data_IF_177199764015
#
_entry.id   IF_177199764015
#
_cell.length_a   1.000
_cell.length_b   1.000
_cell.length_c   1.000
_cell.angle_alpha   90.00
_cell.angle_beta   90.00
_cell.angle_gamma   90.00
#
_symmetry.space_group_name_H-M   'P 1'
#
loop_
_entity.id
_entity.type
_entity.pdbx_description
1 polymer ?
#
# COMPACT_ATOMS: atom_id res chain seq x y z
N UNK A 1 5.70 0.24 -3.75
CA UNK A 1 6.32 0.25 -3.95
C UNK A 1 7.03 1.62 -2.72
N UNK A 2 7.82 1.84 -2.40
CA UNK A 2 8.15 3.21 -1.77
C UNK A 2 9.58 2.82 -1.39
N UNK A 3 9.50 3.93 -0.57
CA UNK A 3 10.75 4.50 0.49
C UNK A 3 10.33 4.81 1.90
N UNK A 4 11.41 4.69 2.84
CA UNK A 4 11.23 5.03 4.33
C UNK A 4 12.91 5.45 4.21
N UNK A 5 12.69 6.85 5.51
CA UNK A 5 13.77 7.60 5.48
C UNK A 5 13.34 8.14 6.92
N UNK A 6 14.61 7.90 7.99
CA UNK A 6 14.35 8.97 8.95
C UNK A 6 16.08 9.52 9.11
N UNK A 7 16.11 11.13 9.93
CA UNK A 7 17.17 11.97 9.92
C UNK A 7 17.45 12.13 11.26
N UNK A 8 17.90 13.44 11.36
CA UNK A 8 18.33 14.58 12.69
C UNK A 8 17.10 14.42 13.18
N UNK A 9 16.08 14.45 12.50
CA UNK A 9 14.81 15.12 13.66
C UNK A 9 14.15 13.92 14.47
N UNK A 10 14.19 13.87 15.77
CA UNK A 10 14.16 13.03 17.21
C UNK A 10 12.94 12.71 16.84
N UNK A 11 13.09 10.50 17.01
CA UNK A 11 12.07 10.11 16.94
C UNK A 11 10.99 9.69 16.03
N UNK A 12 11.19 10.68 14.35
CA UNK A 12 10.22 10.66 13.29
C UNK A 12 10.91 9.54 12.35
N UNK A 13 10.31 9.28 11.32
CA UNK A 13 10.30 8.46 10.03
C UNK A 13 9.21 9.00 9.11
N UNK A 14 9.37 9.12 7.93
CA UNK A 14 8.86 9.57 7.12
C UNK A 14 8.49 7.91 6.15
N UNK A 15 7.55 7.57 5.40
CA UNK A 15 7.12 5.94 4.38
C UNK A 15 6.23 6.87 3.37
N UNK A 16 7.19 6.60 2.39
CA UNK A 16 6.35 7.20 1.03
C UNK A 16 5.68 5.58 0.43
N UNK A 17 4.57 5.52 0.39
CA UNK A 17 4.42 4.40 -0.38
C UNK A 17 3.85 5.17 -1.68
N UNK A 18 3.45 4.57 -3.11
CA UNK A 18 3.59 4.93 -4.45
C UNK A 18 3.64 3.75 -5.14
N UNK A 19 2.72 4.20 -6.57
CA UNK A 19 2.47 3.03 -7.53
C UNK A 19 3.29 3.18 -8.85
N UNK A 20 3.78 4.37 -8.86
CA UNK A 20 4.54 4.69 -9.76
C UNK A 20 5.96 4.09 -10.46
N UNK A 21 6.28 3.89 -11.03
CA UNK A 21 7.29 2.59 -11.85
C UNK A 21 8.38 3.39 -11.94
N UNK A 22 9.27 2.96 -11.47
CA UNK A 22 10.72 3.67 -11.27
C UNK A 22 11.06 4.92 -10.36
N UNK A 23 10.17 5.30 -9.60
CA UNK A 23 10.24 6.19 -8.31
C UNK A 23 10.19 5.47 -7.24
N UNK A 24 11.34 6.08 -6.03
CA UNK A 24 12.75 7.53 -6.76
C UNK A 24 13.68 6.63 -6.49
N UNK A 25 14.76 6.89 -8.04
CA UNK A 25 16.32 6.61 -8.33
C UNK A 25 17.00 7.11 -6.51
N UNK A 26 17.09 6.88 -5.61
CA UNK A 26 18.01 7.54 -4.45
C UNK A 26 19.65 7.14 -5.04
N UNK A 27 19.55 6.05 -5.92
CA UNK A 27 21.13 6.03 -6.33
C UNK A 27 21.43 7.66 -6.92
N UNK A 28 21.10 8.18 -7.33
CA UNK A 28 21.16 9.61 -8.25
C UNK A 28 21.11 10.45 -6.81
N UNK A 29 22.33 11.03 -6.76
CA UNK A 29 22.83 12.24 -5.52
C UNK A 29 22.09 13.72 -5.60
N UNK A 30 21.41 13.62 -7.04
CA UNK A 30 21.52 15.39 -7.47
C UNK A 30 19.72 15.25 -7.50
N UNK A 31 19.25 16.01 -6.69
CA UNK A 31 17.58 15.83 -6.50
C UNK A 31 16.95 17.00 -7.80
N UNK A 32 17.98 17.80 -8.84
CA UNK A 32 17.09 17.09 -10.19
C UNK A 32 17.05 15.86 -10.59
N UNK A 33 17.94 15.59 -10.98
CA UNK A 33 17.91 13.91 -11.49
C UNK A 33 17.07 12.86 -10.34
N UNK A 34 16.55 13.33 -8.99
CA UNK A 34 15.90 12.31 -8.71
C UNK A 34 15.03 12.25 -8.37
N UNK A 35 14.66 13.31 -9.54
CA UNK A 35 12.54 13.11 -9.97
C UNK A 35 12.74 13.23 -11.63
N UNK A 36 13.99 13.05 -12.10
CA UNK A 36 14.23 13.00 -13.85
C UNK A 36 14.24 11.55 -14.02
N UNK A 37 13.02 10.98 -14.69
CA UNK A 37 12.56 10.22 -15.38
C UNK A 37 12.14 10.05 -16.80
N UNK A 38 12.91 9.20 -17.61
CA UNK A 38 12.38 9.38 -19.15
C UNK A 38 10.63 8.68 -18.93
N UNK A 39 9.74 9.54 -19.96
CA UNK A 39 8.75 9.92 -19.60
C UNK A 39 7.94 9.65 -18.29
N UNK A 40 7.94 9.90 -17.37
CA UNK A 40 7.00 9.15 -16.78
C UNK A 40 5.61 8.96 -17.66
N UNK A 41 4.83 8.17 -17.47
CA UNK A 41 4.06 7.73 -18.99
C UNK A 41 2.82 8.73 -17.90
N UNK A 42 2.37 8.99 -19.28
CA UNK A 42 1.36 10.12 -19.30
C UNK A 42 0.03 9.11 -18.36
N UNK A 43 0.11 8.94 -16.81
CA UNK A 43 -0.62 7.55 -16.71
C UNK A 43 -0.65 8.52 -14.93
N UNK A 44 -1.79 8.49 -14.62
CA UNK A 44 -1.90 8.69 -13.12
C UNK A 44 -1.25 7.48 -12.02
N UNK A 45 -0.91 8.44 -11.10
CA UNK A 45 -0.36 7.21 -9.82
C UNK A 45 -0.90 7.87 -8.80
N UNK A 46 -0.95 6.88 -7.55
CA UNK A 46 -0.43 7.38 -6.00
C UNK A 46 0.57 7.47 -5.56
N UNK A 47 0.06 8.62 -4.75
CA UNK A 47 1.36 8.59 -3.73
C UNK A 47 0.79 8.47 -2.10
N UNK A 48 0.94 7.80 -1.32
CA UNK A 48 0.54 8.43 0.24
C UNK A 48 2.00 8.55 1.11
N UNK A 49 1.56 9.59 1.89
CA UNK A 49 3.25 9.84 2.75
C UNK A 49 2.70 9.99 4.04
N UNK A 50 2.94 8.91 5.33
CA UNK A 50 2.84 8.59 6.18
C UNK A 50 3.99 8.96 7.46
N UNK A 51 3.46 9.83 8.59
CA UNK A 51 4.86 10.03 9.73
C UNK A 51 4.68 9.46 10.71
N UNK A 52 5.75 9.00 11.18
CA UNK A 52 5.37 7.78 11.95
C UNK A 52 7.05 7.67 12.67
N UNK A 53 7.00 7.03 14.27
CA UNK A 53 7.90 6.78 14.88
C UNK A 53 8.87 5.94 14.35
N UNK A 54 10.17 6.37 14.31
CA UNK A 54 11.52 5.12 14.12
C UNK A 54 11.34 4.15 14.85
N UNK A 55 11.11 4.38 15.68
CA UNK A 55 11.21 3.18 16.99
C UNK A 55 9.79 2.00 16.55
N UNK A 56 9.36 2.23 15.62
CA UNK A 56 8.18 0.85 15.32
C UNK A 56 8.89 0.38 13.88
N UNK A 57 9.05 -0.60 13.69
CA UNK A 57 9.74 -1.31 13.18
C UNK A 57 8.61 -2.37 12.02
N UNK A 58 7.41 -2.65 12.66
CA UNK A 58 6.33 -3.84 11.91
C UNK A 58 6.50 -3.31 10.73
N UNK A 59 6.55 -2.23 10.03
CA UNK A 59 6.59 -1.72 8.45
C UNK A 59 7.73 -2.29 7.57
N UNK A 60 9.08 -2.88 8.93
CA UNK A 60 10.16 -4.13 8.45
C UNK A 60 9.85 -5.50 8.37
N UNK A 61 9.17 -5.88 8.96
CA UNK A 61 8.48 -7.57 9.02
C UNK A 61 7.30 -7.02 8.01
N UNK A 62 6.70 -6.42 7.53
CA UNK A 62 5.37 -6.06 6.98
C UNK A 62 6.16 -6.74 5.54
N UNK A 63 7.53 -5.41 5.33
CA UNK A 63 8.19 -5.55 3.71
C UNK A 63 8.61 -7.06 3.47
N UNK A 64 8.93 -7.61 4.65
CA UNK A 64 9.48 -8.90 4.99
C UNK A 64 8.94 -9.87 4.35
N UNK A 65 7.91 -10.06 4.75
CA UNK A 65 6.45 -11.02 4.16
C UNK A 65 5.82 -10.79 3.09
N UNK A 66 6.06 -9.28 2.41
CA UNK A 66 5.70 -8.98 0.93
C UNK A 66 6.50 -9.83 0.30
N UNK A 67 7.83 -10.06 0.86
CA UNK A 67 8.96 -10.47 -0.27
C UNK A 67 9.56 -9.13 -1.45
N UNK A 68 9.47 -8.08 -0.25
CA UNK A 68 9.77 -6.96 -1.32
C UNK A 68 11.63 -6.32 -1.35
N UNK A 69 11.52 -6.29 -2.65
CA UNK A 69 12.43 -5.60 -3.47
C UNK A 69 13.30 -4.48 -3.02
N UNK A 70 14.32 -4.69 -2.41
CA UNK A 70 15.31 -3.51 -1.81
C UNK A 70 16.49 -3.48 -2.59
N UNK A 71 15.73 -2.40 -3.55
CA UNK A 71 17.14 -1.86 -4.72
C UNK A 71 18.11 -1.23 -3.95
N UNK A 72 18.08 -0.21 -3.12
CA UNK A 72 18.65 0.75 -2.15
C UNK A 72 18.51 0.97 -0.82
N UNK A 73 19.67 1.04 -0.12
CA UNK A 73 19.37 1.31 1.46
C UNK A 73 21.03 2.16 1.91
N UNK A 74 20.82 2.78 3.01
CA UNK A 74 21.56 3.49 3.48
C UNK A 74 21.71 3.57 4.95
N UNK A 75 22.71 3.38 5.74
CA UNK A 75 22.64 3.28 7.22
C UNK A 75 22.76 5.23 7.54
N UNK A 76 21.93 5.21 7.84
CA UNK A 76 22.11 6.63 8.71
C UNK A 76 23.87 7.11 9.68
N UNK A 77 23.91 8.18 8.65
CA UNK A 77 25.64 8.68 9.54
C UNK A 77 25.85 9.13 11.35
N UNK A 78 24.53 10.17 11.51
CA UNK A 78 24.46 10.34 12.75
C UNK A 78 24.46 8.75 13.93
N UNK A 79 25.56 9.22 14.76
CA UNK A 79 25.52 7.86 15.80
C UNK A 79 24.35 8.22 16.85
N UNK A 80 23.80 7.05 17.31
CA UNK A 80 23.16 7.35 18.73
C UNK A 80 21.53 6.33 17.85
N UNK A 81 20.36 7.06 18.56
CA UNK A 81 19.34 6.92 18.80
C UNK A 81 18.68 6.34 16.91
N UNK A 82 18.89 7.44 16.02
CA UNK A 82 18.89 6.35 15.06
C UNK A 82 20.00 5.49 13.87
N UNK A 83 20.82 5.24 14.19
CA UNK A 83 21.73 4.21 14.17
C UNK A 83 20.87 2.68 14.90
N UNK A 84 20.74 3.17 16.05
CA UNK A 84 19.54 2.34 17.14
C UNK A 84 18.82 1.76 16.29
N UNK A 85 17.63 2.50 16.23
CA UNK A 85 16.80 2.30 15.24
C UNK A 85 16.70 1.71 14.05
N UNK A 86 17.77 1.71 13.01
CA UNK A 86 18.67 0.77 12.06
C UNK A 86 19.10 -0.27 12.12
N UNK A 87 19.22 -0.69 13.25
CA UNK A 87 19.84 -1.90 13.99
C UNK A 87 18.95 -3.15 14.31
N UNK A 88 17.74 -2.68 14.02
CA UNK A 88 16.77 -3.38 14.99
C UNK A 88 16.62 -4.98 14.38
N UNK A 89 16.51 -6.06 15.11
CA UNK A 89 16.11 -6.71 14.15
C UNK A 89 15.29 -7.54 13.40
N UNK A 90 14.24 -6.93 13.11
CA UNK A 90 13.15 -6.74 11.88
C UNK A 90 13.73 -6.02 11.00
N UNK A 91 14.38 -5.10 10.70
CA UNK A 91 14.87 -4.37 9.63
C UNK A 91 15.90 -5.23 9.69
N UNK A 92 17.50 -5.43 10.47
CA UNK A 92 18.76 -6.34 9.82
C UNK A 92 17.87 -7.25 9.06
N UNK A 93 16.85 -8.48 9.63
CA UNK A 93 15.90 -9.51 8.87
C UNK A 93 15.53 -9.09 7.54
N UNK A 94 15.05 -7.68 7.60
CA UNK A 94 14.33 -7.74 6.23
C UNK A 94 15.63 -7.35 5.03
N UNK A 95 16.93 -6.32 5.28
CA UNK A 95 17.88 -6.15 4.79
C UNK A 95 18.74 -7.58 4.51
N UNK A 96 18.70 -8.34 5.35
CA UNK A 96 19.34 -9.77 5.21
C UNK A 96 18.37 -10.51 4.52
N UNK A 97 17.37 -10.41 3.81
CA UNK A 97 16.56 -11.45 3.15
C UNK A 97 16.32 -12.69 3.78
N UNK A 98 16.00 -12.42 5.41
CA UNK A 98 15.86 -13.71 6.30
C UNK A 98 14.37 -14.50 5.83
N UNK A 99 14.11 -15.35 6.07
CA UNK A 99 13.09 -16.63 5.47
C UNK A 99 12.01 -16.15 6.52
N UNK A 100 10.76 -15.06 6.42
CA UNK A 100 9.85 -15.59 7.20
C UNK A 100 9.97 -16.58 8.55
N UNK A 101 9.84 -16.25 9.56
CA UNK A 101 9.47 -17.69 10.37
C UNK A 101 8.26 -18.43 10.52
N UNK A 102 6.90 -18.07 9.49
CA UNK A 102 5.82 -18.78 9.77
C UNK A 102 5.47 -18.74 8.26
N UNK A 103 5.88 -19.34 7.71
CA UNK A 103 5.00 -19.62 6.00
C UNK A 103 3.30 -19.38 5.92
N UNK A 104 2.72 -20.05 6.79
CA UNK A 104 1.19 -19.50 7.39
C UNK A 104 0.46 -18.05 7.79
N UNK A 105 1.28 -17.52 8.44
CA UNK A 105 0.89 -16.13 8.92
C UNK A 105 0.98 -15.15 8.04
N UNK A 106 -0.62 -14.90 7.54
CA UNK A 106 -0.88 -13.70 7.48
C UNK A 106 -0.47 -12.50 8.52
N UNK A 107 0.47 -11.61 7.97
CA UNK A 107 1.40 -10.59 8.67
C UNK A 107 0.53 -9.05 8.95
N UNK A 108 0.13 -8.97 10.24
CA UNK A 108 -1.22 -7.76 9.96
C UNK A 108 -0.32 -7.29 11.20
N UNK A 109 0.27 -5.92 11.11
CA UNK A 109 0.37 -5.00 12.18
C UNK A 109 -0.38 -3.56 11.99
N UNK A 110 -0.53 -2.92 13.50
CA UNK A 110 -1.29 -1.87 13.08
C UNK A 110 0.18 -0.80 14.10
N UNK A 111 0.29 0.48 13.60
CA UNK A 111 0.97 1.67 13.77
C UNK A 111 0.30 2.49 13.75
N UNK A 112 0.50 3.81 14.15
CA UNK A 112 0.13 4.70 14.32
C UNK A 112 0.96 5.94 14.01
N UNK A 113 0.39 7.12 13.10
CA UNK A 113 1.25 8.35 12.57
C UNK A 113 1.79 8.96 14.09
N UNK A 114 2.70 9.70 13.83
CA UNK A 114 3.70 10.75 14.85
C UNK A 114 2.37 11.90 15.00
N UNK A 115 1.46 12.55 14.66
CA UNK A 115 0.28 13.40 14.85
C UNK A 115 -0.10 13.13 16.62
N UNK A 116 0.07 14.29 17.13
CA UNK A 116 -0.21 14.57 18.54
C UNK A 116 -1.59 14.80 18.67
N UNK A 117 -2.41 14.70 17.65
CA UNK A 117 -3.78 16.00 17.59
C UNK A 117 -4.80 15.04 17.06
N UNK A 118 -4.16 14.31 15.99
CA UNK A 118 -4.99 13.55 14.90
C UNK A 118 -4.30 12.35 14.39
N UNK A 119 -4.05 11.72 15.57
CA UNK A 119 -3.47 10.18 14.90
C UNK A 119 -4.34 9.53 14.35
N UNK A 120 -3.55 8.56 13.19
CA UNK A 120 -4.31 7.90 12.19
C UNK A 120 -3.90 6.80 12.24
N UNK A 121 -4.48 5.38 12.40
CA UNK A 121 -4.01 4.24 12.80
C UNK A 121 -3.63 3.44 11.03
N UNK A 122 -2.37 3.45 11.00
CA UNK A 122 -2.33 2.17 9.66
C UNK A 122 -1.93 0.79 9.81
N UNK A 123 -2.20 0.17 9.29
CA UNK A 123 -2.79 -1.24 9.30
C UNK A 123 -1.65 -1.83 8.20
N UNK A 124 -0.42 -2.43 8.24
CA UNK A 124 0.67 -3.37 7.06
C UNK A 124 -0.02 -4.57 7.19
N UNK A 125 -0.51 -4.98 6.35
CA UNK A 125 -0.95 -6.20 5.63
C UNK A 125 -0.15 -7.46 4.49
N UNK A 126 0.55 -8.52 4.85
CA UNK A 126 1.64 -8.67 4.24
C UNK A 126 1.38 -10.44 3.68
N UNK A 127 0.88 -11.11 2.34
CA UNK A 127 0.72 -12.37 2.46
C UNK A 127 1.77 -13.03 1.07
N UNK A 128 1.82 -14.14 1.74
CA UNK A 128 3.10 -15.14 0.59
C UNK A 128 2.07 -15.83 -0.07
N UNK A 129 2.15 -16.16 -1.42
CA UNK A 129 1.45 -17.01 -2.33
C UNK A 129 -0.04 -17.45 -2.42
N UNK A 130 -1.39 -16.46 -2.42
CA UNK A 130 -2.62 -16.64 -2.52
C UNK A 130 -3.03 -15.18 -2.69
N UNK A 131 -4.23 -15.00 -3.49
CA UNK A 131 -4.98 -13.86 -3.83
C UNK A 131 -5.43 -12.96 -2.56
N UNK A 132 -4.64 -11.80 -2.71
CA UNK A 132 -4.63 -10.79 -1.55
C UNK A 132 -5.60 -10.26 -0.66
N UNK A 133 -6.66 -10.19 -2.02
CA UNK A 133 -8.20 -8.97 -1.29
C UNK A 133 -8.95 -10.45 -1.18
N UNK A 134 -8.73 -11.78 -1.69
CA UNK A 134 -10.07 -13.12 -0.95
C UNK A 134 -9.15 -13.10 0.59
N UNK A 135 -7.72 -13.06 0.50
CA UNK A 135 -7.25 -13.16 2.03
C UNK A 135 -7.56 -11.95 2.79
N UNK A 136 -7.53 -10.57 2.18
CA UNK A 136 -7.99 -9.41 3.06
C UNK A 136 -9.32 -9.72 3.83
N UNK A 137 -10.26 -9.89 3.04
CA UNK A 137 -11.99 -10.21 3.89
C UNK A 137 -11.89 -11.25 4.52
N UNK A 138 -11.46 -12.56 3.94
CA UNK A 138 -11.71 -14.05 4.76
C UNK A 138 -11.01 -14.05 6.22
N UNK A 139 -9.91 -13.03 6.23
CA UNK A 139 -8.88 -13.56 7.28
C UNK A 139 -8.50 -11.85 8.17
N UNK A 140 -9.11 -10.54 7.79
CA UNK A 140 -8.13 -9.67 8.22
C UNK A 140 -9.74 -8.96 8.88
N UNK A 141 -10.52 -8.02 7.61
CA UNK A 141 -11.18 -7.32 7.77
C UNK A 141 -12.26 -8.24 7.89
N UNK A 142 -13.11 -8.91 7.22
CA UNK A 142 -14.62 -9.49 7.53
C UNK A 142 -15.56 -8.70 6.79
N UNK A 143 -15.02 -7.37 5.80
CA UNK A 143 -15.85 -6.67 5.34
C UNK A 143 -15.97 -6.41 3.84
N UNK A 144 -17.12 -6.16 3.30
CA UNK A 144 -16.90 -5.87 1.98
C UNK A 144 -16.15 -5.01 1.40
N UNK A 145 -15.06 -5.09 0.40
CA UNK A 145 -14.29 -4.20 -0.15
C UNK A 145 -14.72 -3.81 -1.21
N UNK A 146 -14.66 -2.36 -2.09
CA UNK A 146 -14.75 -2.32 -3.20
C UNK A 146 -12.82 -1.74 -3.75
N UNK A 147 -12.48 -2.13 -5.01
CA UNK A 147 -11.37 -2.38 -5.24
C UNK A 147 -11.05 -2.14 -6.97
N UNK A 148 -10.28 -1.01 -6.99
CA UNK A 148 -9.67 -0.16 -8.45
C UNK A 148 -9.11 -0.94 -9.04
N UNK A 149 -9.70 -1.65 -10.27
CA UNK A 149 -9.37 -2.85 -11.41
C UNK A 149 -9.18 -2.63 -12.90
N UNK A 150 -10.34 -1.70 -13.57
CA UNK A 150 -10.88 -1.28 -14.92
C UNK A 150 -11.59 -2.43 -15.19
N UNK A 151 -11.61 -2.45 -16.37
CA UNK A 151 -12.61 -3.96 -17.31
C UNK A 151 -11.27 -4.42 -18.20
N UNK A 152 -11.61 -6.02 -18.44
CA UNK A 152 -11.07 -6.37 -19.03
C UNK A 152 -10.84 -8.38 -18.79
N UNK A 153 -10.18 -8.82 -19.77
CA UNK A 153 -10.67 -10.34 -19.13
C UNK A 153 -9.52 -10.89 -18.59
N UNK A 154 -8.63 -10.01 -18.32
CA UNK A 154 -7.28 -10.52 -17.48
C UNK A 154 -7.31 -10.12 -16.19
N UNK A 155 -8.78 -9.47 -15.67
CA UNK A 155 -9.16 -8.73 -14.37
C UNK A 155 -10.16 -10.04 -14.12
N UNK A 156 -9.70 -10.82 -12.95
CA UNK A 156 -10.68 -11.31 -11.62
C UNK A 156 -12.15 -11.06 -11.72
N UNK A 157 -12.87 -11.45 -12.02
CA UNK A 157 -14.65 -11.08 -11.60
C UNK A 157 -15.07 -10.42 -9.96
N UNK A 158 -15.66 -10.03 -10.06
CA UNK A 158 -16.23 -9.69 -8.72
C UNK A 158 -16.55 -10.69 -8.13
N UNK A 159 -15.99 -10.98 -6.57
CA UNK A 159 -16.07 -11.82 -5.57
C UNK A 159 -17.51 -11.64 -4.90
N UNK A 160 -18.03 -12.46 -5.66
CA UNK A 160 -19.90 -12.32 -4.88
C UNK A 160 -20.61 -13.45 -4.02
N UNK A 161 -19.73 -13.34 -2.84
CA UNK A 161 -20.56 -14.09 -1.78
C UNK A 161 -20.68 -13.63 -0.29
N UNK A 162 -22.28 -13.67 -0.49
CA UNK A 162 -22.24 -12.56 0.76
C UNK A 162 -22.31 -13.31 1.74
N UNK A 163 -21.95 -12.82 3.16
CA UNK A 163 -21.36 -11.20 3.12
C UNK A 163 -20.55 -10.79 3.37
N UNK A 164 -19.09 -11.35 2.84
CA UNK A 164 -17.83 -10.70 2.18
C UNK A 164 -17.73 -10.60 0.51
N UNK A 165 -17.68 -9.92 0.14
CA UNK A 165 -17.94 -9.10 -1.57
C UNK A 165 -16.93 -8.42 -1.69
N UNK A 166 -16.02 -8.69 -3.06
CA UNK A 166 -15.01 -7.92 -3.39
C UNK A 166 -14.80 -7.07 -4.72
N UNK A 167 -15.97 -6.20 -4.71
CA UNK A 167 -16.54 -5.56 -5.88
C UNK A 167 -15.72 -5.03 -6.68
N UNK A 168 -15.66 -4.60 -8.36
CA UNK A 168 -14.75 -4.50 -9.20
C UNK A 168 -14.70 -2.66 -9.38
N UNK A 169 -14.34 -1.76 -9.30
CA UNK A 169 -14.29 -0.52 -9.80
C UNK A 169 -13.94 -0.16 -10.97
N UNK A 170 -14.52 -0.26 -12.09
CA UNK A 170 -14.57 0.03 -13.32
C UNK A 170 -14.35 0.80 -13.96
N UNK A 171 -14.64 2.05 -13.40
CA UNK A 171 -14.43 3.46 -13.76
C UNK A 171 -15.37 3.79 -14.97
N UNK A 172 -15.01 4.73 -15.72
CA UNK A 172 -14.01 5.90 -15.16
C UNK A 172 -14.51 6.75 -14.36
N UNK A 173 -13.56 7.42 -13.40
CA UNK A 173 -13.98 8.89 -12.47
C UNK A 173 -13.35 9.94 -12.98
N UNK A 174 -13.87 11.23 -12.21
CA UNK A 174 -13.32 12.28 -12.58
C UNK A 174 -12.47 12.77 -11.29
N UNK A 175 -11.13 13.37 -11.00
CA UNK A 175 -10.67 14.44 -10.28
C UNK A 175 -10.29 15.61 -10.56
N UNK A 176 -11.29 16.69 -10.09
CA UNK A 176 -11.02 17.84 -10.66
C UNK A 176 -11.49 17.89 -12.17
N UNK A 177 -10.73 17.94 -13.17
CA UNK A 177 -11.32 18.06 -14.38
C UNK A 177 -10.51 17.15 -15.23
N UNK A 178 -9.83 16.19 -14.30
CA UNK A 178 -9.17 14.99 -15.19
C UNK A 178 -9.52 13.73 -14.83
N UNK A 179 -10.18 13.17 -16.02
CA UNK A 179 -10.41 11.91 -15.90
C UNK A 179 -9.70 10.71 -15.75
N UNK A 180 -9.96 9.82 -14.55
CA UNK A 180 -8.90 8.71 -14.69
C UNK A 180 -9.83 7.81 -15.05
N UNK A 181 -8.92 7.05 -15.80
CA UNK A 181 -8.90 5.36 -16.83
C UNK A 181 -8.17 4.42 -16.39
N UNK A 182 -8.29 3.60 -15.82
CA UNK A 182 -7.57 2.58 -15.09
C UNK A 182 -6.34 2.15 -16.40
N UNK A 183 -6.53 2.02 -17.65
CA UNK A 183 -5.29 1.54 -18.35
C UNK A 183 -4.24 2.70 -18.47
N UNK A 184 -4.70 4.30 -17.76
CA UNK A 184 -3.99 5.20 -17.96
C UNK A 184 -3.56 5.48 -16.53
N UNK A 185 -3.88 4.60 -15.52
CA UNK A 185 -3.71 4.62 -13.64
C UNK A 185 -2.53 3.35 -13.49
N UNK A 186 -1.62 3.79 -12.50
CA UNK A 186 -1.12 2.91 -12.02
C UNK A 186 -1.31 2.62 -11.03
N UNK A 187 -2.21 3.38 -10.22
CA UNK A 187 -2.72 3.35 -8.87
C UNK A 187 -3.81 2.16 -8.19
N UNK A 188 -3.37 1.21 -7.23
CA UNK A 188 -3.97 0.30 -6.88
C UNK A 188 -4.57 0.22 -5.35
N UNK A 189 -5.93 0.53 -5.59
CA UNK A 189 -6.31 1.07 -4.20
C UNK A 189 -7.86 0.42 -3.78
N UNK A 190 -7.85 0.24 -2.23
CA UNK A 190 -9.54 -0.01 -2.75
C UNK A 190 -9.81 0.08 -1.01
N UNK A 191 -11.13 0.37 -1.05
CA UNK A 191 -12.20 1.39 0.31
C UNK A 191 -12.75 -0.30 0.67
N UNK A 192 -12.79 0.06 1.90
CA UNK A 192 -13.72 -0.77 2.72
C UNK A 192 -14.98 -0.22 3.01
N UNK A 193 -15.34 -1.04 3.66
CA UNK A 193 -17.18 -1.06 4.16
C UNK A 193 -17.28 0.36 4.99
N UNK A 194 -17.87 1.11 5.28
CA UNK A 194 -18.01 2.52 6.06
C UNK A 194 -18.00 2.36 7.47
N UNK A 195 -17.96 0.95 8.02
CA UNK A 195 -17.86 0.12 9.29
C UNK A 195 -16.15 0.87 9.66
N UNK A 196 -15.54 0.67 8.70
CA UNK A 196 -14.13 0.69 9.28
C UNK A 196 -13.28 2.07 9.02
N UNK A 197 -14.17 2.91 7.80
CA UNK A 197 -13.51 3.56 7.42
C UNK A 197 -11.91 3.78 6.79
N UNK A 198 -11.35 2.65 6.73
CA UNK A 198 -10.04 2.36 5.49
C UNK A 198 -10.00 2.50 3.98
N UNK A 199 -9.35 2.92 3.81
CA UNK A 199 -8.64 3.50 2.12
C UNK A 199 -7.72 2.59 2.30
N UNK A 200 -6.96 2.03 1.58
CA UNK A 200 -5.92 0.77 0.99
C UNK A 200 -5.23 1.19 -0.20
N UNK A 201 -3.64 1.05 -0.04
CA UNK A 201 -3.00 1.06 -0.99
C UNK A 201 -2.79 -0.48 -1.07
N UNK A 202 -2.17 -0.73 -2.36
CA UNK A 202 -2.10 -2.22 -2.89
C UNK A 202 -0.90 -2.38 -3.54
N UNK A 203 0.03 -3.51 -3.43
CA UNK A 203 1.69 -3.28 -4.48
C UNK A 203 0.78 -4.13 -5.75
N UNK A 204 -0.21 -4.55 -5.38
CA UNK A 204 -0.46 -5.54 -6.93
C UNK A 204 -2.45 -5.20 -6.96
N UNK A 205 -2.21 -5.51 -8.47
CA UNK A 205 -3.80 -5.24 -8.52
C UNK A 205 -4.78 -6.76 -8.32
N UNK A 206 -6.29 -6.70 -9.39
CA UNK A 206 -6.92 -8.35 -9.17
C UNK A 206 -6.72 -8.49 -11.07
N UNK A 207 -5.52 -8.60 -11.34
CA UNK A 207 -5.06 -9.15 -12.71
C UNK A 207 -5.28 -10.63 -12.24
N UNK A 208 -5.39 -11.62 -13.45
CA UNK A 208 -5.18 -12.76 -12.80
C UNK A 208 -3.68 -13.57 -12.94
N UNK A 209 -3.11 -13.09 -13.37
CA UNK A 209 -1.34 -13.51 -13.30
C UNK A 209 -0.48 -13.07 -12.04
N UNK A 210 -1.36 -12.10 -11.63
CA UNK A 210 -0.98 -11.71 -10.18
C UNK A 210 -1.67 -12.27 -8.71
N UNK A 211 -2.58 -13.24 -8.51
CA UNK A 211 -3.05 -13.75 -7.92
C UNK A 211 -1.38 -14.56 -6.82
N UNK A 212 -0.87 -15.06 -7.50
CA UNK A 212 0.62 -15.88 -6.40
C UNK A 212 1.64 -14.69 -6.32
N UNK A 213 1.19 -13.80 -6.53
CA UNK A 213 2.51 -12.94 -6.68
C UNK A 213 2.20 -12.43 -5.13
N UNK A 214 3.61 -12.24 -4.47
CA UNK A 214 3.48 -12.13 -2.70
C UNK A 214 3.11 -10.18 -2.85
N UNK A 215 2.53 -10.28 -2.14
CA UNK A 215 1.64 -8.68 -1.97
C UNK A 215 1.80 -7.79 -0.28
N UNK A 216 1.40 -6.94 -0.35
CA UNK A 216 1.51 -5.76 0.87
C UNK A 216 0.11 -4.98 0.32
N UNK A 217 -0.29 -4.60 1.31
CA UNK A 217 -1.14 -3.61 1.41
C UNK A 217 -1.23 -2.62 2.73
N UNK A 218 -1.27 -1.04 2.49
CA UNK A 218 -1.07 -0.24 3.30
C UNK A 218 -2.60 0.65 3.89
N UNK A 219 -3.36 0.41 4.81
CA UNK A 219 -4.10 0.72 4.71
C UNK A 219 -4.15 1.98 6.06
N UNK A 220 -5.18 2.65 5.60
CA UNK A 220 -5.58 4.17 6.77
C UNK A 220 -6.53 4.19 7.45
N UNK A 221 -6.92 4.00 8.52
CA UNK A 221 -8.01 4.85 8.73
C UNK A 221 -8.30 6.32 8.89
N UNK A 222 -8.96 6.74 8.49
CA UNK A 222 -9.12 7.63 7.92
C UNK A 222 -10.47 8.36 6.89
N UNK A 223 -11.28 9.26 8.07
CA UNK A 223 -12.99 9.08 7.24
C UNK A 223 -12.67 9.83 5.82
N UNK A 224 -11.60 11.09 5.85
CA UNK A 224 -12.39 11.92 5.02
C UNK A 224 -11.67 11.37 3.63
N UNK A 225 -10.53 10.78 3.42
CA UNK A 225 -9.56 10.09 2.87
C UNK A 225 -11.08 8.82 1.85
N UNK A 226 -11.44 7.99 2.97
CA UNK A 226 -12.34 7.04 2.70
C UNK A 226 -13.86 7.09 2.30
N UNK A 227 -14.37 8.54 2.37
CA UNK A 227 -15.27 9.14 2.09
C UNK A 227 -15.63 9.60 0.81
N UNK A 228 -14.26 10.16 0.53
CA UNK A 228 -14.02 10.78 -1.09
C UNK A 228 -13.96 9.58 -2.07
N UNK A 229 -12.40 8.62 -1.65
CA UNK A 229 -12.75 7.28 -2.60
C UNK A 229 -13.44 6.58 -2.32
N UNK A 230 -14.67 6.67 -1.63
CA UNK A 230 -16.01 5.81 -1.70
C UNK A 230 -16.89 6.53 -2.99
N UNK A 231 -16.81 7.78 -3.01
CA UNK A 231 -17.47 8.49 -4.34
C UNK A 231 -16.48 7.97 -5.47
N UNK A 232 -15.45 7.83 -5.09
CA UNK A 232 -14.96 7.44 -6.67
C UNK A 232 -14.79 6.04 -6.47
N UNK A 233 -16.16 5.23 -5.99
CA UNK A 233 -15.99 3.22 -6.36
C UNK A 233 -17.72 3.54 -5.62
N UNK A 234 -18.05 4.77 -6.62
CA UNK A 234 -20.13 4.77 -6.51
C UNK A 234 -20.54 3.19 -7.70
N UNK A 235 -21.86 3.02 -7.16
CA UNK A 235 -22.47 1.77 -8.21
C UNK A 235 -22.67 1.83 -9.45
N UNK A 236 -22.56 2.75 -9.55
CA UNK A 236 -22.76 3.37 -11.24
C UNK A 236 -21.05 2.97 -12.57
N UNK A 237 -20.22 3.23 -11.45
CA UNK A 237 -18.96 2.53 -11.63
C UNK A 237 -18.50 1.44 -11.66
N UNK A 238 -19.18 0.59 -10.64
CA UNK A 238 -18.61 -0.52 -10.33
C UNK A 238 -19.31 -1.66 -10.81
N UNK A 239 -18.71 -2.62 -11.00
CA UNK A 239 -19.37 -4.29 -11.35
C UNK A 239 -19.81 -4.76 -9.69
N UNK A 240 -20.99 -4.01 -9.70
CA UNK A 240 -21.47 -4.88 -8.06
C UNK A 240 -22.17 -5.95 -8.38
N UNK A 241 -21.99 -6.61 -6.93
CA UNK A 241 -22.65 -7.83 -6.94
C UNK A 241 -24.20 -7.82 -7.05
N UNK A 242 -24.72 -8.72 -7.97
CA UNK A 242 -26.08 -8.52 -7.78
C UNK A 242 -26.59 -9.23 -6.20
N UNK A 243 -27.85 -8.76 -5.73
CA UNK A 243 -28.26 -9.33 -4.48
C UNK A 243 -28.98 -10.63 -4.91
#
# INVERSE_FOLDING_TARGET
>A
MGFIAWGAEAGKAIWVIHTMNKFVNLELVDSKTLFNYAPLQDKAGMLMCLTFSYNLNEWAEALLYEDAVIYFWQMPKTPGLTQTAFRTPAIQALLNKETPRSHFSKYTKTMTTASQTAPVKIHTISKFGNNMYISLILKILHKPIRVWTGKGANIQPSFCKPPLLIENVVGPFNIGDKEINFPKDTARWSVVDDTLNLFCLSTVGREKDKVEIPSGVVCIEQSTVHSLFKTFAADNITQICKQ
#
